data_IF_999703294881
#
_entry.id   IF_999703294881
#
_cell.length_a   1.000
_cell.length_b   1.000
_cell.length_c   1.000
_cell.angle_alpha   90.00
_cell.angle_beta   90.00
_cell.angle_gamma   90.00
#
_symmetry.space_group_name_H-M   'P 1'
#
loop_
_entity.id
_entity.type
_entity.pdbx_description
1 polymer ?
#
# COMPACT_ATOMS: atom_id res chain seq x y z
N UNK A 1 9.34 -2.47 -5.75
CA UNK A 1 7.78 -2.51 -5.06
C UNK A 1 6.82 -1.30 -4.27
N UNK A 2 7.84 -1.19 -3.42
CA UNK A 2 6.86 0.09 -2.15
C UNK A 2 7.03 1.70 -3.16
N UNK A 3 8.61 1.72 -2.96
CA UNK A 3 8.68 2.64 -3.78
C UNK A 3 7.69 2.97 -5.37
N UNK A 4 7.67 2.14 -5.93
CA UNK A 4 6.81 1.77 -7.35
C UNK A 4 5.83 2.53 -6.85
N UNK A 5 4.73 1.83 -6.03
CA UNK A 5 3.08 2.05 -5.44
C UNK A 5 3.84 3.29 -5.13
N UNK A 6 4.40 4.10 -4.68
CA UNK A 6 4.15 5.26 -4.27
C UNK A 6 4.46 6.41 -5.15
N UNK A 7 5.39 6.01 -6.04
CA UNK A 7 5.32 6.78 -7.49
C UNK A 7 4.08 6.59 -8.07
N UNK A 8 3.78 5.51 -8.24
CA UNK A 8 2.14 5.31 -8.95
C UNK A 8 1.16 6.05 -8.28
N UNK A 9 0.90 6.38 -7.03
CA UNK A 9 0.26 7.51 -6.22
C UNK A 9 0.40 8.80 -7.03
N UNK A 10 1.48 9.23 -7.25
CA UNK A 10 1.91 10.74 -7.44
C UNK A 10 2.06 10.64 -8.62
N UNK A 11 1.92 9.84 -9.29
CA UNK A 11 1.50 9.99 -10.96
C UNK A 11 0.15 9.98 -11.39
N UNK A 12 -0.83 8.97 -10.44
CA UNK A 12 -2.18 9.49 -10.28
C UNK A 12 -3.17 10.65 -9.54
N UNK A 13 -1.73 11.89 -9.17
CA UNK A 13 -2.35 12.88 -8.80
C UNK A 13 -2.81 13.13 -7.12
N UNK A 14 -2.46 11.77 -6.83
CA UNK A 14 -2.96 11.71 -5.07
C UNK A 14 -2.05 12.47 -4.34
N UNK A 15 -2.26 13.03 -3.44
CA UNK A 15 -1.74 14.34 -2.63
C UNK A 15 -0.94 13.53 -1.20
N UNK A 16 0.26 12.38 -1.69
CA UNK A 16 0.89 11.79 -0.94
C UNK A 16 2.40 12.43 -0.62
N UNK A 17 2.28 12.07 0.47
CA UNK A 17 3.50 12.90 1.46
C UNK A 17 4.63 11.47 1.65
N UNK A 18 5.75 12.11 1.67
CA UNK A 18 6.86 11.67 2.28
C UNK A 18 6.98 10.96 3.42
N UNK A 19 6.14 11.94 4.76
CA UNK A 19 6.00 11.41 5.75
C UNK A 19 4.81 10.04 6.08
N UNK A 20 3.56 10.22 5.29
CA UNK A 20 2.72 9.38 5.17
C UNK A 20 3.34 7.93 4.41
N UNK A 21 4.13 8.15 3.94
CA UNK A 21 4.89 6.98 3.44
C UNK A 21 5.62 6.50 4.20
N UNK A 22 6.66 7.24 5.11
CA UNK A 22 7.54 6.67 6.43
C UNK A 22 6.73 5.96 7.65
N UNK A 23 5.40 6.56 7.56
CA UNK A 23 4.18 5.75 8.56
C UNK A 23 4.05 4.86 8.42
N UNK A 24 3.59 4.45 6.74
CA UNK A 24 3.01 3.26 6.29
C UNK A 24 3.88 1.89 6.37
N UNK A 25 5.42 2.67 5.91
CA UNK A 25 6.93 1.63 6.32
C UNK A 25 6.73 1.09 7.45
N UNK A 26 6.96 2.16 8.62
CA UNK A 26 7.12 2.04 9.98
C UNK A 26 5.89 0.98 10.54
N UNK A 27 4.79 1.06 10.41
CA UNK A 27 3.60 0.04 10.71
C UNK A 27 4.10 -1.18 10.65
N UNK A 28 4.58 -1.32 8.63
CA UNK A 28 4.64 -2.62 8.40
C UNK A 28 6.10 -3.28 9.00
N UNK A 29 6.86 -2.77 9.80
CA UNK A 29 7.91 -3.10 10.60
C UNK A 29 7.84 -3.47 12.01
N UNK A 30 6.85 -2.55 12.29
CA UNK A 30 6.07 -3.45 13.96
C UNK A 30 5.14 -4.41 13.41
N UNK A 31 4.60 -5.00 12.46
CA UNK A 31 3.90 -5.52 12.11
C UNK A 31 2.47 -5.69 12.67
N UNK A 32 2.05 -4.21 12.81
CA UNK A 32 0.71 -4.01 12.90
C UNK A 32 -0.51 -4.57 12.78
N UNK A 33 0.17 -5.31 10.79
CA UNK A 33 -1.34 -6.55 10.13
C UNK A 33 -0.20 -7.44 9.66
N UNK A 34 -1.30 -8.46 9.66
CA UNK A 34 -0.92 -9.71 8.79
C UNK A 34 -0.16 -9.21 7.34
N UNK A 35 0.21 -10.89 7.03
CA UNK A 35 1.24 -10.80 5.88
C UNK A 35 0.33 -10.70 4.82
N UNK A 36 -1.23 -10.41 4.10
CA UNK A 36 -2.37 -10.50 3.25
C UNK A 36 -1.95 -9.69 2.68
N UNK A 37 -2.86 -9.34 1.48
CA UNK A 37 -3.02 -8.04 0.67
C UNK A 37 -4.17 -7.56 0.99
N UNK A 38 -4.63 -7.71 1.58
CA UNK A 38 -6.04 -7.21 2.39
C UNK A 38 -5.97 -6.42 3.43
N UNK A 39 -5.09 -6.97 4.17
CA UNK A 39 -4.52 -6.26 5.67
C UNK A 39 -4.05 -5.11 4.98
N UNK A 40 -2.98 -5.24 4.29
CA UNK A 40 -2.18 -4.05 3.72
C UNK A 40 -2.67 -2.93 2.76
N UNK A 41 -3.81 -3.18 1.94
CA UNK A 41 -4.22 -2.19 1.63
C UNK A 41 -5.59 -1.59 2.48
N UNK A 42 -5.81 -1.95 3.54
CA UNK A 42 -6.88 -1.16 4.58
C UNK A 42 -5.36 -0.45 5.13
N UNK A 43 -4.38 -1.00 5.30
CA UNK A 43 -3.32 -0.30 6.29
C UNK A 43 -3.02 1.07 4.95
N UNK A 44 -2.51 1.23 3.83
CA UNK A 44 -1.92 1.87 2.69
C UNK A 44 -3.18 2.61 2.50
N UNK A 45 -4.25 2.56 2.46
CA UNK A 45 -5.19 3.31 2.45
C UNK A 45 -5.02 4.18 3.69
N UNK A 46 -5.22 3.68 4.67
CA UNK A 46 -5.32 4.58 5.95
C UNK A 46 -4.12 5.49 6.27
N UNK A 47 -2.74 4.70 6.24
CA UNK A 47 -1.61 5.74 6.08
C UNK A 47 -1.64 6.74 4.59
N UNK A 48 -2.03 6.92 3.62
CA UNK A 48 -1.73 7.56 2.82
C UNK A 48 -2.78 8.21 2.43
N UNK A 49 -4.31 8.06 2.01
CA UNK A 49 -5.27 8.76 1.78
C UNK A 49 -5.77 9.65 2.60
N UNK A 50 -5.48 10.98 2.93
CA UNK A 50 -6.35 11.75 3.67
C UNK A 50 -7.47 12.46 3.55
N UNK A 51 -8.43 12.28 2.41
CA UNK A 51 -9.10 12.78 1.76
C UNK A 51 -9.79 11.96 1.19
N UNK A 52 -11.04 12.10 1.20
CA UNK A 52 -12.55 10.80 0.66
C UNK A 52 -12.27 10.73 -0.67
N UNK A 53 -12.13 12.17 -1.46
CA UNK A 53 -12.14 12.13 -2.62
C UNK A 53 -11.17 11.78 -3.51
N UNK A 54 -9.96 11.53 -2.94
CA UNK A 54 -8.84 10.64 -3.92
C UNK A 54 -8.93 9.19 -3.51
N UNK A 55 -10.02 8.33 -2.75
CA UNK A 55 -10.26 6.78 -2.31
C UNK A 55 -10.56 5.97 -3.95
N UNK A 56 -11.45 6.55 -4.76
CA UNK A 56 -11.64 6.11 -5.95
C UNK A 56 -9.60 6.10 -6.57
N UNK A 57 -9.60 7.01 -6.94
CA UNK A 57 -8.06 6.81 -7.46
C UNK A 57 -7.10 5.89 -6.82
N UNK A 58 -6.65 6.11 -5.78
CA UNK A 58 -6.12 5.11 -4.23
C UNK A 58 -6.47 3.57 -4.89
N UNK A 59 -8.12 3.39 -4.87
CA UNK A 59 -8.70 1.73 -5.49
C UNK A 59 -8.39 1.23 -7.00
N UNK A 60 -7.92 1.89 -7.91
CA UNK A 60 -7.73 1.67 -8.84
C UNK A 60 -6.12 1.94 -9.25
N UNK A 61 -5.51 2.80 -8.70
CA UNK A 61 -3.68 2.67 -8.72
C UNK A 61 -3.61 0.66 -8.07
N UNK A 62 -4.02 1.01 -6.82
CA UNK A 62 -3.78 0.03 -5.67
C UNK A 62 -3.85 -1.27 -6.45
N UNK A 63 -5.53 -1.37 -7.36
CA UNK A 63 -5.43 -2.43 -7.98
C UNK A 63 -4.76 -2.89 -9.32
N UNK A 64 -4.32 -1.65 -10.24
CA UNK A 64 -3.27 -1.86 -10.95
C UNK A 64 -2.14 -2.20 -10.88
N UNK A 65 -1.65 -2.22 -9.52
CA UNK A 65 -0.50 -2.43 -8.43
C UNK A 65 -0.45 -3.50 -8.39
N UNK A 66 -1.02 -3.81 -8.00
CA UNK A 66 -1.32 -4.93 -7.28
C UNK A 66 -2.17 -6.32 -7.86
N UNK A 67 -3.23 -6.72 -8.83
CA UNK A 67 -3.88 -7.19 -9.97
C UNK A 67 -2.41 -8.42 -10.21
N UNK A 68 -2.86 -9.35 -9.84
CA UNK A 68 -1.54 -10.06 -10.49
C UNK A 68 -0.14 -10.74 -8.98
N UNK A 69 -0.22 -10.08 -7.86
CA UNK A 69 0.19 -10.59 -6.71
C UNK A 69 -0.68 -11.23 -5.96
N UNK A 70 -0.79 -12.62 -6.43
CA UNK A 70 -1.33 -13.63 -5.13
C UNK A 70 -0.15 -13.12 -4.43
N UNK A 71 -0.11 -13.35 -2.74
CA UNK A 71 0.63 -13.06 -1.87
C UNK A 71 0.74 -14.30 -1.50
N UNK A 72 0.91 -15.96 -2.52
CA UNK A 72 1.17 -16.37 -2.25
C UNK A 72 1.87 -17.17 -0.42
N UNK A 73 1.53 -17.26 0.03
CA UNK A 73 1.98 -18.21 1.49
C UNK A 73 3.59 -18.75 0.97
N UNK A 74 4.00 -18.47 -0.03
CA UNK A 74 5.51 -19.05 -0.42
C UNK A 74 6.32 -18.53 -0.31
N UNK A 75 6.19 -16.99 -0.07
CA UNK A 75 7.54 -16.38 0.48
C UNK A 75 7.80 -16.34 1.64
N UNK A 76 7.57 -17.21 2.27
CA UNK A 76 8.35 -17.13 3.96
C UNK A 76 8.16 -18.87 4.54
N UNK A 77 8.36 -19.55 3.49
CA UNK A 77 9.05 -20.90 3.83
C UNK A 77 10.42 -20.55 4.13
N UNK A 78 10.82 -19.82 5.26
CA UNK A 78 12.01 -20.31 5.87
C UNK A 78 12.24 -20.77 6.92
N UNK A 79 11.84 -21.51 7.30
CA UNK A 79 12.30 -23.36 8.22
C UNK A 79 11.96 -24.09 7.89
#
# INVERSE_FOLDING_TARGET
MFVEFFLALKEARIPVTLREFLVLLEAMERKVVSFNVDDFYFLSRSSLVKDERNLDKFDQVFGSCFEGLEFGQDLFETE
#
